data_IF_191632655836
#
_entry.id   IF_191632655836
#
_cell.length_a   1.000
_cell.length_b   1.000
_cell.length_c   1.000
_cell.angle_alpha   90.00
_cell.angle_beta   90.00
_cell.angle_gamma   90.00
#
_symmetry.space_group_name_H-M   'P 1'
#
loop_
_entity.id
_entity.type
_entity.pdbx_description
1 polymer ?
#
# COMPACT_ATOMS: atom_id res chain seq x y z
N UNK A 1 -30.81 -9.11 4.60
CA UNK A 1 -30.30 -9.30 6.17
C UNK A 1 -29.26 -8.94 5.99
N UNK A 2 -28.40 -7.64 5.77
CA UNK A 2 -26.79 -7.58 5.95
C UNK A 2 -26.18 -7.74 7.03
N UNK A 3 -24.79 -8.96 6.82
CA UNK A 3 -24.45 -9.54 8.13
C UNK A 3 -23.02 -8.29 8.65
N UNK A 4 -22.48 -8.39 9.61
CA UNK A 4 -21.58 -8.05 10.40
C UNK A 4 -20.51 -8.50 9.56
N UNK A 5 -20.32 -9.66 8.74
CA UNK A 5 -19.20 -10.31 8.23
C UNK A 5 -18.78 -9.80 6.51
N UNK A 6 -20.28 -9.56 6.28
CA UNK A 6 -20.37 -7.77 5.53
C UNK A 6 -19.64 -6.82 5.32
N UNK A 7 -20.43 -6.34 6.04
CA UNK A 7 -19.70 -4.97 6.51
C UNK A 7 -17.92 -5.10 6.70
N UNK A 8 -17.27 -5.77 7.69
CA UNK A 8 -16.26 -6.29 7.84
C UNK A 8 -15.39 -6.22 6.60
N UNK A 9 -15.74 -7.48 5.69
CA UNK A 9 -15.63 -7.53 4.05
C UNK A 9 -15.09 -6.41 3.34
N UNK A 10 -16.41 -5.41 3.82
CA UNK A 10 -15.90 -4.53 2.43
C UNK A 10 -14.70 -3.54 3.14
N UNK A 11 -14.26 -4.04 4.29
CA UNK A 11 -13.13 -3.21 5.12
C UNK A 11 -11.79 -3.53 4.93
N UNK A 12 -11.56 -4.62 4.27
CA UNK A 12 -10.47 -5.25 3.87
C UNK A 12 -9.24 -4.43 3.09
N UNK A 13 -8.17 -3.43 4.11
CA UNK A 13 -7.85 -2.57 3.15
C UNK A 13 -6.31 -3.35 3.01
N UNK A 14 -5.89 -3.55 1.48
CA UNK A 14 -4.62 -3.82 0.93
C UNK A 14 -3.78 -3.40 1.78
N UNK A 15 -2.13 -3.85 1.47
CA UNK A 15 -1.08 -3.37 1.83
C UNK A 15 -0.73 -2.57 1.04
N UNK A 16 -1.33 -1.87 -0.16
CA UNK A 16 -1.00 -0.67 -0.51
C UNK A 16 -1.77 0.40 -0.35
N UNK A 17 -3.20 -0.12 -0.69
CA UNK A 17 -3.92 1.32 0.33
C UNK A 17 -3.45 1.15 1.64
N UNK A 18 -3.13 0.54 2.73
CA UNK A 18 -2.67 1.13 3.81
C UNK A 18 -1.82 1.88 4.12
N UNK A 19 -0.35 1.67 3.20
CA UNK A 19 0.57 2.22 2.45
C UNK A 19 0.65 3.80 1.97
N UNK A 20 -0.73 3.74 1.20
CA UNK A 20 -1.03 5.04 0.08
C UNK A 20 -1.50 6.15 0.97
N UNK A 21 -2.74 5.35 2.42
CA UNK A 21 -3.34 6.20 3.10
C UNK A 21 -2.36 6.78 4.32
N UNK A 22 -1.55 6.03 4.55
CA UNK A 22 -0.16 6.26 5.46
C UNK A 22 0.88 7.72 5.25
N UNK A 23 0.75 7.63 3.56
CA UNK A 23 1.72 8.51 2.68
C UNK A 23 1.20 9.55 2.07
N UNK A 24 -0.36 9.81 2.37
CA UNK A 24 -1.77 10.53 1.49
C UNK A 24 -1.14 10.47 0.20
N UNK A 25 -1.23 9.34 -0.61
CA UNK A 25 -0.96 8.69 -2.00
C UNK A 25 -2.45 8.20 -2.57
N UNK A 26 -2.46 7.73 -3.68
CA UNK A 26 -3.03 6.46 -3.80
C UNK A 26 -2.70 5.35 -4.53
N UNK A 27 -3.00 4.15 -4.05
CA UNK A 27 -2.28 3.01 -4.17
C UNK A 27 -2.12 2.37 -5.40
N UNK A 28 -2.44 3.02 -6.83
CA UNK A 28 -2.08 2.62 -7.75
C UNK A 28 -0.35 3.54 -8.01
N UNK A 29 0.21 4.52 -7.17
CA UNK A 29 0.81 4.97 -7.39
C UNK A 29 2.35 3.50 -6.15
N UNK A 30 1.63 3.60 -5.35
CA UNK A 30 2.38 2.27 -4.37
C UNK A 30 2.72 0.84 -5.07
N UNK A 31 1.01 0.60 -6.16
CA UNK A 31 1.46 -0.40 -6.93
C UNK A 31 2.49 -0.22 -7.90
N UNK A 32 2.85 1.00 -8.77
CA UNK A 32 3.84 1.38 -9.77
C UNK A 32 5.26 0.97 -8.96
N UNK A 33 5.28 2.02 -7.91
CA UNK A 33 6.65 1.76 -7.02
C UNK A 33 6.89 0.28 -6.86
N UNK A 34 6.10 -0.81 -6.38
CA UNK A 34 6.20 -2.29 -6.03
C UNK A 34 6.45 -3.01 -7.23
N UNK A 35 6.02 -2.52 -8.38
CA UNK A 35 5.99 -3.55 -9.88
C UNK A 35 7.74 -2.82 -10.82
N UNK A 36 8.67 -2.10 -9.76
CA UNK A 36 9.13 -1.09 -10.72
C UNK A 36 9.18 -0.02 -11.73
N UNK A 37 7.95 0.01 -12.22
CA UNK A 37 7.31 0.57 -13.22
C UNK A 37 7.63 1.85 -12.65
N UNK A 38 8.12 2.47 -11.22
CA UNK A 38 8.61 3.93 -11.11
C UNK A 38 9.50 3.24 -9.82
N UNK A 39 10.83 4.00 -10.25
CA UNK A 39 11.64 4.17 -9.27
C UNK A 39 12.33 5.09 -8.63
N UNK A 40 11.54 5.40 -7.42
CA UNK A 40 11.68 6.66 -6.73
C UNK A 40 12.92 7.08 -5.96
N UNK A 41 13.71 8.04 -6.05
CA UNK A 41 15.04 8.32 -5.88
C UNK A 41 14.96 9.24 -4.44
N UNK A 42 13.93 9.90 -4.14
CA UNK A 42 13.97 10.72 -2.97
C UNK A 42 12.33 11.11 -2.58
N UNK A 43 12.68 11.89 -1.68
CA UNK A 43 11.00 12.41 -1.02
C UNK A 43 10.00 11.58 -0.63
N UNK A 44 8.19 11.76 -0.82
CA UNK A 44 7.69 10.70 -0.20
C UNK A 44 7.72 9.24 -1.10
N UNK A 45 8.34 8.97 -2.61
CA UNK A 45 8.48 7.61 -2.91
C UNK A 45 9.28 6.97 -2.48
N UNK A 46 10.64 7.56 -2.13
CA UNK A 46 11.88 6.58 -1.41
C UNK A 46 11.25 6.10 -0.23
N UNK A 47 10.38 6.81 0.63
CA UNK A 47 9.77 6.49 2.08
C UNK A 47 9.02 5.37 1.49
N UNK A 48 7.92 5.10 0.74
CA UNK A 48 7.44 4.07 0.21
C UNK A 48 7.81 3.00 0.06
N UNK A 49 8.71 3.22 -0.75
CA UNK A 49 9.62 1.98 -1.41
C UNK A 49 10.42 1.51 0.29
N UNK A 50 10.64 1.95 0.50
CA UNK A 50 11.58 1.16 1.75
C UNK A 50 10.38 1.06 2.98
N UNK A 51 9.03 1.16 2.75
CA UNK A 51 8.27 0.32 3.58
C UNK A 51 7.85 -0.86 2.43
N UNK A 52 7.60 -1.05 1.23
CA UNK A 52 7.49 -1.97 0.37
C UNK A 52 8.21 -3.22 0.91
N UNK A 53 10.03 -2.68 1.17
CA UNK A 53 11.04 -3.42 0.63
C UNK A 53 10.87 -4.27 2.43
N UNK A 54 10.64 -3.28 3.36
CA UNK A 54 10.17 -4.03 4.79
C UNK A 54 9.28 -5.47 4.41
N UNK A 55 8.41 -4.70 4.47
CA UNK A 55 6.93 -6.06 4.08
C UNK A 55 7.34 -7.41 3.65
N UNK A 56 8.45 -6.92 2.65
CA UNK A 56 8.66 -8.16 1.77
C UNK A 56 9.95 -8.94 2.76
N UNK A 57 10.77 -8.18 3.25
CA UNK A 57 11.70 -8.82 4.16
C UNK A 57 11.78 -9.40 5.68
N UNK A 58 10.64 -9.33 5.60
CA UNK A 58 9.93 -10.12 7.08
C UNK A 58 9.67 -11.74 6.67
N UNK A 59 10.35 -12.44 5.95
CA UNK A 59 9.53 -13.96 5.46
C UNK A 59 10.94 -14.38 5.70
#
# INVERSE_FOLDING_TARGET
METLAKKIKLRSETPYQSIAKKHNTNAEYVGKIARAERIPTRGKGLKILNELKKLTNNK
#
